data_IF_155295432681
#
_entry.id   IF_155295432681
#
_cell.length_a   1.000
_cell.length_b   1.000
_cell.length_c   1.000
_cell.angle_alpha   90.00
_cell.angle_beta   90.00
_cell.angle_gamma   90.00
#
_symmetry.space_group_name_H-M   'P 1'
#
loop_
_entity.id
_entity.type
_entity.pdbx_description
1 polymer ?
#
# COMPACT_ATOMS: atom_id res chain seq x y z
N UNK A 1 -15.40 -2.87 -34.99
CA UNK A 1 -14.42 -3.21 -33.94
C UNK A 1 -14.28 -4.72 -33.79
N UNK A 2 -13.68 -5.44 -33.12
CA UNK A 2 -13.24 -6.58 -33.26
C UNK A 2 -14.13 -7.53 -31.98
N UNK A 3 -15.60 -8.08 -31.84
CA UNK A 3 -15.46 -8.57 -30.79
C UNK A 3 -15.93 -9.93 -30.52
N UNK A 4 -15.80 -10.82 -29.57
CA UNK A 4 -16.78 -12.06 -29.34
C UNK A 4 -18.31 -12.09 -29.23
N UNK A 5 -19.19 -12.51 -30.22
CA UNK A 5 -20.62 -12.72 -29.79
C UNK A 5 -20.67 -13.38 -28.46
N UNK A 6 -21.47 -13.13 -27.71
CA UNK A 6 -21.40 -13.78 -26.61
C UNK A 6 -22.46 -15.46 -26.61
N UNK A 7 -23.57 -15.40 -27.15
CA UNK A 7 -24.02 -16.56 -27.71
C UNK A 7 -23.59 -17.78 -28.82
N UNK A 8 -22.36 -17.03 -29.44
CA UNK A 8 -21.74 -18.32 -30.29
C UNK A 8 -20.33 -18.21 -30.34
N UNK A 9 -19.79 -17.26 -29.37
CA UNK A 9 -18.20 -17.41 -29.68
C UNK A 9 -17.65 -16.95 -30.68
N UNK A 10 -18.45 -16.61 -31.69
CA UNK A 10 -17.53 -16.05 -32.83
C UNK A 10 -16.82 -14.81 -32.57
N UNK A 11 -15.98 -14.37 -33.61
CA UNK A 11 -14.63 -13.46 -33.66
C UNK A 11 -15.39 -12.45 -35.17
N UNK A 12 -16.00 -11.51 -34.60
CA UNK A 12 -17.04 -10.76 -35.43
C UNK A 12 -16.55 -9.23 -35.09
N UNK A 13 -16.22 -8.82 -36.41
CA UNK A 13 -15.78 -7.51 -36.74
C UNK A 13 -17.27 -6.23 -37.15
N UNK A 14 -17.93 -5.82 -36.60
CA UNK A 14 -18.89 -5.11 -36.19
C UNK A 14 -19.01 -3.77 -36.80
N UNK A 15 -19.58 -3.61 -37.65
CA UNK A 15 -19.54 -1.84 -38.27
C UNK A 15 -21.12 -1.62 -37.62
N UNK A 16 -21.50 0.07 -37.23
CA UNK A 16 -22.86 0.73 -36.60
C UNK A 16 -23.80 0.51 -38.31
N UNK A 17 -23.53 -0.26 -39.43
CA UNK A 17 -24.27 -0.92 -39.96
C UNK A 17 -24.74 -2.49 -39.81
N UNK A 18 -24.19 -3.25 -39.72
CA UNK A 18 -24.90 -4.32 -39.09
C UNK A 18 -24.80 -4.87 -37.61
N UNK A 19 -26.09 -4.67 -36.91
CA UNK A 19 -26.26 -4.80 -35.93
C UNK A 19 -26.07 -6.09 -34.87
N UNK A 20 -26.10 -6.75 -35.78
CA UNK A 20 -26.62 -8.47 -35.61
C UNK A 20 -25.49 -8.98 -35.99
N UNK A 21 -25.03 -10.67 -35.36
CA UNK A 21 -24.01 -11.22 -35.74
C UNK A 21 -23.93 -12.40 -36.75
N UNK A 22 -22.80 -11.81 -37.86
CA UNK A 22 -23.49 -12.48 -39.09
C UNK A 22 -23.57 -14.15 -39.36
N UNK A 23 -22.90 -14.86 -37.76
CA UNK A 23 -22.96 -16.68 -37.65
C UNK A 23 -24.02 -16.59 -36.92
N UNK A 24 -24.70 -16.30 -35.99
CA UNK A 24 -25.92 -16.58 -35.03
C UNK A 24 -27.00 -15.34 -35.14
N UNK A 25 -27.15 -14.48 -35.76
CA UNK A 25 -27.63 -13.11 -35.68
C UNK A 25 -28.49 -12.81 -34.08
N UNK A 26 -27.59 -13.17 -33.00
CA UNK A 26 -27.98 -12.16 -31.85
C UNK A 26 -27.72 -10.39 -31.70
N UNK A 27 -28.11 -10.02 -31.40
CA UNK A 27 -28.29 -8.55 -31.59
C UNK A 27 -27.48 -8.17 -30.72
N UNK A 28 -26.17 -7.57 -31.12
CA UNK A 28 -25.44 -6.86 -30.28
C UNK A 28 -25.12 -5.34 -30.18
N UNK A 29 -26.07 -4.94 -30.74
CA UNK A 29 -26.31 -3.53 -30.67
C UNK A 29 -26.41 -3.07 -29.19
N UNK A 30 -27.42 -3.84 -28.69
CA UNK A 30 -27.68 -3.60 -26.90
C UNK A 30 -26.04 -3.55 -25.96
N UNK A 31 -25.26 -4.79 -26.55
CA UNK A 31 -23.72 -5.12 -26.05
C UNK A 31 -23.13 -3.63 -26.17
N UNK A 32 -22.70 -3.17 -27.55
CA UNK A 32 -21.93 -2.16 -28.46
C UNK A 32 -22.56 -1.11 -27.06
N UNK A 33 -23.72 -0.90 -26.92
CA UNK A 33 -24.67 0.44 -26.01
C UNK A 33 -23.67 0.58 -24.70
N UNK A 34 -23.80 -0.78 -24.26
CA UNK A 34 -23.25 -0.81 -22.57
C UNK A 34 -21.55 -0.83 -22.29
N UNK A 35 -20.90 -1.30 -23.53
CA UNK A 35 -19.87 -0.77 -23.57
C UNK A 35 -18.53 0.64 -24.12
N UNK A 36 -19.92 1.07 -24.90
CA UNK A 36 -19.94 2.41 -25.00
C UNK A 36 -19.85 3.51 -24.10
N UNK A 37 -20.91 2.66 -23.26
CA UNK A 37 -21.49 4.00 -21.79
C UNK A 37 -19.99 3.43 -20.87
N UNK A 38 -19.92 2.21 -20.55
CA UNK A 38 -18.89 1.90 -19.78
C UNK A 38 -17.13 2.64 -20.01
N UNK A 39 -17.34 2.81 -20.95
CA UNK A 39 -15.88 3.60 -22.13
C UNK A 39 -16.15 5.07 -21.44
N UNK A 40 -17.33 5.72 -21.68
CA UNK A 40 -17.78 7.12 -21.36
C UNK A 40 -17.61 7.61 -19.97
N UNK A 41 -17.91 6.65 -19.22
CA UNK A 41 -17.76 6.47 -17.99
C UNK A 41 -16.40 6.73 -17.47
N UNK A 42 -15.46 5.48 -18.10
CA UNK A 42 -14.19 5.51 -17.42
C UNK A 42 -13.35 6.94 -18.12
N UNK A 43 -13.43 7.43 -19.06
CA UNK A 43 -13.07 8.40 -19.84
C UNK A 43 -12.99 9.76 -19.23
N UNK A 44 -14.55 9.86 -18.32
CA UNK A 44 -15.18 10.95 -17.37
C UNK A 44 -14.46 10.88 -16.50
N UNK A 45 -14.37 9.67 -15.70
CA UNK A 45 -13.75 9.17 -14.75
C UNK A 45 -12.29 9.75 -14.05
N UNK A 46 -11.77 9.30 -15.25
CA UNK A 46 -9.92 9.12 -15.62
C UNK A 46 -9.73 11.18 -15.96
N UNK A 47 -10.80 11.55 -16.57
CA UNK A 47 -10.12 13.06 -16.29
C UNK A 47 -10.62 13.62 -15.18
N UNK A 48 -11.43 13.57 -14.28
CA UNK A 48 -11.90 13.81 -13.53
C UNK A 48 -10.55 13.53 -12.15
N UNK A 49 -10.21 12.22 -12.58
CA UNK A 49 -9.28 12.06 -11.63
C UNK A 49 -7.49 13.08 -11.66
N UNK A 50 -7.83 13.11 -13.12
CA UNK A 50 -6.49 14.21 -13.65
C UNK A 50 -6.25 15.75 -13.38
N UNK A 51 -7.93 15.63 -13.35
CA UNK A 51 -7.88 17.47 -12.58
C UNK A 51 -7.66 17.54 -11.20
N UNK A 52 -7.85 15.91 -10.29
CA UNK A 52 -8.02 16.21 -8.97
C UNK A 52 -8.75 16.04 -7.86
N UNK A 53 -10.34 16.15 -8.78
CA UNK A 53 -11.83 15.85 -8.65
C UNK A 53 -11.91 14.19 -8.30
N UNK A 54 -11.26 13.90 -7.00
CA UNK A 54 -10.99 12.47 -6.66
C UNK A 54 -12.80 11.61 -6.60
N UNK A 55 -13.47 12.83 -5.56
CA UNK A 55 -14.89 12.11 -5.32
C UNK A 55 -15.78 12.56 -6.32
N UNK A 56 -15.47 13.34 -7.47
CA UNK A 56 -16.54 13.58 -8.83
C UNK A 56 -16.29 12.07 -9.94
N UNK A 57 -15.26 11.82 -9.66
CA UNK A 57 -14.53 10.48 -10.28
C UNK A 57 -15.42 9.28 -9.74
N UNK A 58 -15.10 9.66 -8.81
CA UNK A 58 -16.07 7.81 -7.67
C UNK A 58 -17.38 8.05 -8.34
N UNK A 59 -17.85 9.07 -8.04
CA UNK A 59 -19.69 9.25 -8.34
C UNK A 59 -19.67 8.88 -9.74
N UNK A 60 -19.14 9.05 -10.54
CA UNK A 60 -19.45 8.24 -11.95
C UNK A 60 -19.12 7.25 -11.64
N UNK A 61 -17.86 6.51 -11.46
CA UNK A 61 -17.77 5.48 -11.87
C UNK A 61 -19.07 4.91 -10.70
N UNK A 62 -19.48 5.19 -9.33
CA UNK A 62 -20.38 4.63 -9.07
C UNK A 62 -21.61 4.49 -9.53
N UNK A 63 -22.22 5.43 -10.33
CA UNK A 63 -23.36 5.61 -11.66
C UNK A 63 -22.82 4.52 -12.97
N UNK A 64 -21.74 4.36 -13.29
CA UNK A 64 -21.62 3.37 -13.91
C UNK A 64 -21.41 1.69 -14.00
N UNK A 65 -20.80 1.87 -12.63
CA UNK A 65 -20.88 0.36 -11.95
C UNK A 65 -22.79 -0.39 -12.12
N UNK A 66 -23.67 0.97 -10.86
CA UNK A 66 -25.01 0.16 -11.12
C UNK A 66 -25.37 0.02 -12.39
N UNK A 67 -24.82 0.65 -13.22
CA UNK A 67 -26.05 0.29 -14.29
C UNK A 67 -25.43 -1.29 -14.84
N UNK A 68 -23.80 -1.47 -15.11
CA UNK A 68 -23.09 -2.44 -15.57
C UNK A 68 -21.73 -2.72 -14.48
N UNK A 69 -21.91 -3.79 -14.57
CA UNK A 69 -20.83 -4.59 -13.58
C UNK A 69 -19.27 -4.98 -14.47
N UNK A 70 -18.88 -3.45 -14.68
CA UNK A 70 -17.04 -4.07 -15.72
C UNK A 70 -16.10 -3.70 -14.79
N UNK A 71 -15.39 -4.66 -14.70
CA UNK A 71 -13.86 -4.56 -13.97
C UNK A 71 -13.03 -3.49 -14.42
N UNK A 72 -13.19 -2.85 -15.43
CA UNK A 72 -12.33 -1.89 -15.76
C UNK A 72 -12.68 -0.77 -15.03
N UNK A 73 -13.96 -0.35 -14.39
CA UNK A 73 -14.71 0.73 -13.51
C UNK A 73 -14.19 0.32 -12.09
N UNK A 74 -14.34 -0.93 -11.82
CA UNK A 74 -13.84 -1.63 -10.33
C UNK A 74 -12.01 -1.18 -10.04
N UNK A 75 -11.26 -1.55 -11.39
CA UNK A 75 -10.27 -1.46 -10.98
C UNK A 75 -9.42 0.37 -10.51
N UNK A 76 -10.22 1.49 -11.71
CA UNK A 76 -10.25 2.47 -11.61
C UNK A 76 -10.36 2.75 -10.37
N UNK A 77 -12.09 2.37 -9.65
CA UNK A 77 -12.24 3.01 -8.06
C UNK A 77 -11.29 2.47 -7.31
N UNK A 78 -10.23 1.42 -7.49
CA UNK A 78 -9.99 0.69 -6.70
C UNK A 78 -8.66 1.81 -6.46
N UNK A 79 -7.66 2.16 -7.76
CA UNK A 79 -6.59 2.40 -8.21
C UNK A 79 -7.10 4.53 -7.21
N UNK A 80 -7.63 4.72 -7.69
CA UNK A 80 -8.04 6.17 -6.79
C UNK A 80 -8.57 5.88 -5.46
N UNK A 81 -9.26 5.08 -4.98
CA UNK A 81 -9.04 5.10 -3.16
C UNK A 81 -7.76 4.66 -2.96
N UNK A 82 -7.14 4.00 -3.68
CA UNK A 82 -5.80 3.71 -3.20
C UNK A 82 -4.49 4.89 -3.20
N UNK A 83 -5.39 6.07 -3.97
CA UNK A 83 -4.50 7.60 -3.78
C UNK A 83 -5.26 8.16 -2.80
N UNK A 84 -6.24 8.17 -2.21
CA UNK A 84 -6.68 8.73 -1.48
C UNK A 84 -6.22 8.08 0.17
N UNK A 85 -5.93 6.81 0.14
CA UNK A 85 -5.42 6.53 1.47
C UNK A 85 -6.38 5.65 2.27
N UNK A 86 -7.66 5.21 1.39
CA UNK A 86 -8.89 4.47 1.96
C UNK A 86 -9.00 3.05 1.39
N UNK A 87 -8.09 2.57 2.09
CA UNK A 87 -7.83 1.04 1.49
C UNK A 87 -8.78 -0.09 1.75
N UNK A 88 -9.90 0.43 2.50
CA UNK A 88 -11.51 -0.28 2.44
C UNK A 88 -12.39 -0.42 1.06
N UNK A 89 -12.34 0.79 0.57
CA UNK A 89 -13.03 1.07 -0.15
C UNK A 89 -11.98 0.26 -1.70
N UNK A 90 -10.51 0.33 -2.09
CA UNK A 90 -10.10 -0.34 -3.00
C UNK A 90 -9.96 -1.61 -2.57
N UNK A 91 -9.89 -2.44 -1.42
CA UNK A 91 -10.27 -3.90 -1.03
C UNK A 91 -11.76 -4.47 -1.89
N UNK A 92 -12.15 -3.49 -1.63
CA UNK A 92 -13.93 -4.14 -1.75
C UNK A 92 -14.21 -3.93 -3.36
N UNK A 93 -13.29 -2.81 -3.97
CA UNK A 93 -13.26 -3.16 -5.59
C UNK A 93 -12.70 -4.26 -6.21
N UNK A 94 -11.28 -4.32 -5.64
CA UNK A 94 -10.33 -5.88 -6.22
C UNK A 94 -11.21 -6.27 -5.61
N UNK A 95 -12.34 -7.23 -4.59
CA UNK A 95 -12.62 -8.06 -4.49
C UNK A 95 -13.93 -8.36 -5.38
N UNK A 96 -14.39 -7.24 -6.19
CA UNK A 96 -15.42 -6.95 -7.15
C UNK A 96 -15.19 -7.67 -8.67
N UNK A 97 -14.17 -7.27 -8.45
CA UNK A 97 -13.50 -8.01 -9.85
C UNK A 97 -13.22 -9.27 -9.85
N UNK A 98 -14.05 -10.36 -11.20
CA UNK A 98 -14.51 -11.74 -11.10
C UNK A 98 -12.55 -12.42 -11.36
N UNK A 99 -12.11 -13.79 -10.67
CA UNK A 99 -11.42 -14.19 -10.84
C UNK A 99 -11.17 -14.80 -12.13
N UNK A 100 -11.54 -14.88 -13.07
CA UNK A 100 -11.38 -14.96 -14.50
C UNK A 100 -11.21 -13.94 -15.43
N UNK A 101 -11.11 -12.98 -14.64
CA UNK A 101 -10.75 -11.65 -15.51
C UNK A 101 -9.39 -11.13 -15.66
N UNK A 102 -9.41 -10.83 -17.07
CA UNK A 102 -7.86 -10.38 -17.32
C UNK A 102 -7.03 -9.47 -16.65
N UNK A 103 -7.85 -8.92 -15.82
CA UNK A 103 -7.58 -7.38 -14.58
C UNK A 103 -7.46 -8.71 -13.56
N UNK A 104 -7.88 -9.17 -13.19
CA UNK A 104 -7.81 -9.88 -11.86
C UNK A 104 -6.95 -9.71 -11.40
N UNK A 105 -5.03 -10.10 -11.88
CA UNK A 105 -3.80 -10.03 -11.59
C UNK A 105 -3.54 -8.62 -11.11
N UNK A 106 -3.85 -7.51 -11.79
CA UNK A 106 -3.73 -6.17 -11.16
C UNK A 106 -4.36 -5.54 -9.98
N UNK A 107 -5.55 -5.94 -9.77
CA UNK A 107 -6.03 -5.65 -8.43
C UNK A 107 -5.09 -6.64 -7.29
N UNK A 108 -5.29 -7.81 -7.84
CA UNK A 108 -4.04 -8.62 -6.61
C UNK A 108 -2.77 -8.18 -6.00
N UNK A 109 -2.20 -7.26 -7.26
CA UNK A 109 -0.84 -6.75 -7.10
C UNK A 109 -1.45 -5.44 -6.79
N UNK A 110 -2.20 -4.95 -6.61
CA UNK A 110 -2.50 -3.54 -5.79
C UNK A 110 -2.45 -3.85 -4.22
N UNK A 111 -3.45 -5.37 -4.30
CA UNK A 111 -3.49 -5.80 -2.53
C UNK A 111 -1.95 -6.24 -1.97
N UNK A 112 -1.12 -6.85 -2.95
CA UNK A 112 0.03 -7.12 -2.20
C UNK A 112 1.01 -5.97 -1.86
N UNK A 113 0.79 -5.46 -2.98
CA UNK A 113 2.17 -4.24 -3.04
C UNK A 113 1.89 -3.33 -1.07
N UNK A 114 -0.02 -2.95 -1.25
CA UNK A 114 0.11 -2.49 0.24
C UNK A 114 0.24 -2.99 1.38
N UNK A 115 0.40 -4.05 1.15
CA UNK A 115 0.61 -5.29 2.05
C UNK A 115 2.28 -5.38 2.55
N UNK A 116 2.95 -5.33 1.41
CA UNK A 116 4.19 -4.83 1.49
C UNK A 116 4.72 -4.25 2.17
N UNK A 117 4.17 -2.77 1.84
CA UNK A 117 4.43 -1.34 2.57
C UNK A 117 4.25 -1.32 3.53
N UNK A 118 2.93 -1.75 4.47
CA UNK A 118 2.98 -2.24 5.69
C UNK A 118 3.55 -3.19 6.43
N UNK A 119 4.28 -4.55 5.72
CA UNK A 119 5.34 -5.02 6.62
C UNK A 119 6.30 -4.12 7.10
N UNK A 120 6.75 -3.31 5.88
CA UNK A 120 7.84 -2.61 6.04
C UNK A 120 7.97 -1.91 7.21
N UNK A 121 6.77 -1.25 6.96
CA UNK A 121 6.41 0.02 8.36
C UNK A 121 6.33 -0.62 9.85
N UNK A 122 6.06 -2.02 9.47
CA UNK A 122 5.85 -2.38 10.94
C UNK A 122 6.82 -3.06 11.39
N UNK A 123 8.30 -3.48 10.29
CA UNK A 123 9.38 -3.37 10.59
C UNK A 123 10.27 -2.32 11.25
N UNK A 124 9.99 -1.08 10.70
CA UNK A 124 10.33 0.01 11.09
C UNK A 124 10.50 0.34 12.52
N UNK A 125 8.67 0.33 12.96
CA UNK A 125 8.39 0.49 14.16
C UNK A 125 9.22 -0.79 15.19
N UNK A 126 9.52 -1.57 14.67
CA UNK A 126 9.80 -3.00 15.08
C UNK A 126 11.49 -2.99 15.93
N UNK A 127 12.10 -2.10 14.92
CA UNK A 127 13.45 -1.86 15.09
C UNK A 127 13.98 -0.35 15.38
N UNK A 128 12.83 0.54 15.77
CA UNK A 128 13.19 1.71 16.35
C UNK A 128 13.18 1.43 17.79
N UNK A 129 13.92 1.51 18.48
CA UNK A 129 14.06 1.65 19.89
C UNK A 129 14.25 2.93 20.68
N UNK A 130 13.53 3.72 20.98
CA UNK A 130 13.56 5.31 21.73
C UNK A 130 14.83 5.07 22.16
N UNK A 131 15.26 6.63 22.68
CA UNK A 131 16.33 6.56 23.39
C UNK A 131 15.92 7.04 24.85
N UNK A 132 15.95 6.36 25.77
CA UNK A 132 15.70 6.74 27.12
C UNK A 132 14.61 5.63 27.58
N UNK A 133 15.33 4.17 27.92
CA UNK A 133 15.60 4.06 29.52
C UNK A 133 15.95 3.06 29.82
N UNK A 134 17.11 2.44 31.14
CA UNK A 134 17.34 1.11 31.12
C UNK A 134 16.52 0.57 32.24
N UNK A 135 15.65 0.57 31.77
CA UNK A 135 14.36 -0.52 32.64
C UNK A 135 14.01 -1.44 31.80
N UNK A 136 14.91 -2.27 32.96
CA UNK A 136 14.79 -3.81 32.78
C UNK A 136 14.76 -4.75 31.14
N UNK A 137 15.70 -5.36 30.62
CA UNK A 137 15.55 -6.19 29.81
C UNK A 137 14.85 -7.59 30.55
N UNK A 138 13.51 -7.45 30.11
CA UNK A 138 12.82 -8.78 30.72
C UNK A 138 13.32 -9.52 29.42
N UNK A 139 14.72 -10.22 29.41
CA UNK A 139 14.93 -11.57 29.08
C UNK A 139 13.89 -12.96 28.91
N UNK A 140 12.58 -12.39 27.86
CA UNK A 140 11.65 -14.01 27.56
C UNK A 140 12.99 -15.10 27.42
N UNK A 141 13.35 -15.50 27.66
CA UNK A 141 13.91 -16.96 27.97
C UNK A 141 12.76 -18.02 27.75
N UNK A 142 12.19 -18.09 26.62
CA UNK A 142 10.80 -19.54 26.82
C UNK A 142 11.74 -20.60 27.83
N UNK A 143 9.97 -20.91 28.57
CA UNK A 143 10.51 -21.74 29.48
C UNK A 143 10.45 -23.01 28.54
N UNK A 144 10.64 -23.69 28.06
CA UNK A 144 10.57 -25.39 27.84
C UNK A 144 11.62 -25.79 28.49
N UNK A 145 12.14 -27.50 29.15
CA UNK A 145 13.12 -27.98 29.72
C UNK A 145 12.76 -27.65 31.15
N UNK A 146 11.43 -27.85 32.59
CA UNK A 146 11.53 -29.23 32.65
C UNK A 146 10.31 -29.37 33.86
N UNK A 147 9.93 -30.95 33.63
CA UNK A 147 9.18 -30.82 34.60
C UNK A 147 8.33 -31.71 36.24
N UNK A 148 7.35 -30.87 36.45
CA UNK A 148 7.23 -31.66 38.04
C UNK A 148 7.48 -31.68 39.05
N UNK A 149 7.08 -31.13 40.50
CA UNK A 149 5.65 -31.64 40.77
C UNK A 149 4.94 -31.17 41.77
N UNK A 150 3.68 -31.22 41.80
CA UNK A 150 2.12 -30.65 42.45
C UNK A 150 1.91 -30.61 43.89
N UNK A 151 2.08 -29.42 44.35
CA UNK A 151 0.80 -29.20 45.35
C UNK A 151 0.66 -27.75 46.20
N UNK A 152 -0.79 -27.95 46.07
CA UNK A 152 -1.58 -27.33 46.93
C UNK A 152 -2.01 -25.67 47.35
N UNK A 153 -3.09 -25.57 46.95
CA UNK A 153 -4.15 -24.60 47.57
C UNK A 153 -4.34 -23.13 47.69
N UNK A 154 -5.27 -22.77 46.90
CA UNK A 154 -6.42 -21.07 47.28
C UNK A 154 -5.73 -20.10 47.14
N UNK A 155 -6.72 -18.99 46.81
CA UNK A 155 -8.27 -19.42 46.74
C UNK A 155 -8.64 -18.44 44.88
N UNK A 156 -9.61 -19.46 44.77
CA UNK A 156 -10.58 -18.63 43.30
C UNK A 156 -11.18 -16.88 43.86
N UNK A 157 -10.20 -16.31 43.08
CA UNK A 157 -10.73 -14.66 43.03
C UNK A 157 -11.76 -14.83 42.38
N UNK A 158 -13.37 -14.35 42.54
CA UNK A 158 -14.57 -13.95 41.96
C UNK A 158 -14.38 -13.70 40.34
N UNK A 159 -14.97 -14.40 39.14
CA UNK A 159 -14.99 -13.60 38.03
C UNK A 159 -15.46 -12.30 38.27
N UNK A 160 -15.02 -11.81 37.32
CA UNK A 160 -15.14 -10.17 37.17
C UNK A 160 -16.01 -10.31 35.97
N UNK A 161 -17.35 -9.98 36.13
CA UNK A 161 -18.70 -9.89 34.99
C UNK A 161 -18.15 -8.94 34.56
N UNK A 162 -17.58 -9.06 32.95
CA UNK A 162 -17.75 -7.71 32.10
C UNK A 162 -19.34 -6.63 32.20
N UNK A 163 -18.88 -5.17 32.78
CA UNK A 163 -20.06 -4.62 32.51
C UNK A 163 -20.77 -4.03 31.06
N UNK A 164 -20.08 -4.87 30.11
CA UNK A 164 -20.41 -4.57 28.74
C UNK A 164 -21.74 -5.73 28.72
N UNK A 165 -22.07 -6.70 29.18
CA UNK A 165 -22.95 -7.06 29.03
C UNK A 165 -24.42 -6.91 29.71
N UNK A 166 -24.43 -5.76 30.41
CA UNK A 166 -25.69 -5.24 31.16
C UNK A 166 -26.22 -4.17 30.39
N UNK A 167 -25.19 -3.19 30.13
CA UNK A 167 -25.63 -2.24 28.67
C UNK A 167 -26.36 -2.57 27.16
N UNK A 168 -26.37 -3.69 26.90
CA UNK A 168 -26.92 -4.43 25.99
C UNK A 168 -28.33 -4.39 26.05
N UNK A 169 -28.80 -5.62 27.71
CA UNK A 169 -30.38 -5.75 27.60
C UNK A 169 -30.74 -4.77 28.24
N UNK A 170 -30.42 -3.49 28.58
CA UNK A 170 -31.34 -2.59 29.18
C UNK A 170 -31.68 -1.80 27.87
N UNK A 171 -30.56 -1.38 27.01
CA UNK A 171 -30.86 -1.03 25.64
C UNK A 171 -32.14 -1.77 24.27
N UNK A 172 -31.86 -3.38 24.67
CA UNK A 172 -32.72 -4.28 23.77
C UNK A 172 -34.12 -3.89 24.44
N UNK A 173 -34.48 -4.25 26.05
CA UNK A 173 -35.93 -3.57 26.38
C UNK A 173 -36.67 -1.98 26.63
N UNK A 174 -35.84 -0.82 26.26
CA UNK A 174 -35.95 0.19 25.77
C UNK A 174 -36.46 0.47 24.15
N UNK A 175 -35.94 -0.31 23.34
CA UNK A 175 -36.40 -0.41 22.10
C UNK A 175 -37.79 -0.89 21.95
N UNK A 176 -37.86 -2.18 22.54
CA UNK A 176 -39.64 -3.19 22.91
C UNK A 176 -40.43 -2.41 23.31
N UNK A 177 -39.78 -1.70 24.45
CA UNK A 177 -41.06 -0.45 25.37
C UNK A 177 -41.71 0.37 24.33
N UNK A 178 -40.41 1.14 23.36
CA UNK A 178 -40.91 2.19 22.16
C UNK A 178 -41.37 1.60 21.36
N UNK A 179 -41.27 0.78 20.40
CA UNK A 179 -42.09 -0.55 19.77
C UNK A 179 -43.73 -0.18 19.79
N UNK A 180 -43.80 -0.88 21.18
CA UNK A 180 -45.12 -1.42 22.04
C UNK A 180 -46.06 0.11 22.22
N UNK A 181 -45.16 0.99 22.95
CA UNK A 181 -46.16 2.33 22.71
C UNK A 181 -46.78 2.96 21.26
N UNK A 182 -45.74 2.99 20.39
CA UNK A 182 -45.87 3.51 18.88
C UNK A 182 -47.07 2.42 18.25
N UNK A 183 -47.46 1.30 18.51
CA UNK A 183 -48.40 0.32 18.01
C UNK A 183 -49.68 0.66 18.84
N UNK A 184 -49.86 1.52 19.93
CA UNK A 184 -50.49 1.88 20.59
C UNK A 184 -51.56 3.19 20.43
N UNK A 185 -50.84 3.56 19.35
CA UNK A 185 -51.59 5.11 19.02
C UNK A 185 -52.75 4.83 17.93
N UNK A 186 -53.81 5.22 18.24
CA UNK A 186 -54.93 5.23 16.68
C UNK A 186 -54.32 6.38 15.88
N UNK A 187 -54.43 5.93 14.74
CA UNK A 187 -54.22 6.32 13.61
C UNK A 187 -55.51 7.51 13.19
N UNK A 188 -55.51 8.41 14.27
CA UNK A 188 -56.52 9.83 13.44
C UNK A 188 -55.35 10.75 12.83
N UNK A 189 -55.29 10.49 11.38
CA UNK A 189 -55.17 11.67 10.24
C UNK A 189 -54.93 11.35 9.19
N UNK A 190 -55.95 11.80 8.18
CA UNK A 190 -55.64 11.75 6.65
C UNK A 190 -56.14 11.15 5.70
N UNK A 191 -57.61 10.84 5.90
CA UNK A 191 -58.34 10.52 4.72
C UNK A 191 -58.08 12.34 3.87
N UNK A 192 -57.19 12.38 3.14
CA UNK A 192 -57.56 13.56 2.10
C UNK A 192 -57.20 13.59 0.61
N UNK A 193 -58.35 13.40 -0.21
CA UNK A 193 -58.91 13.15 -1.41
C UNK A 193 -57.77 13.27 -2.49
N UNK A 194 -58.68 12.52 -3.38
CA UNK A 194 -59.12 12.37 -4.36
C UNK A 194 -58.22 13.16 -5.75
N UNK A 195 -57.57 12.59 -6.85
CA UNK A 195 -58.57 12.43 -8.28
C UNK A 195 -56.64 11.94 -9.26
N UNK A 196 -56.81 11.19 -9.98
CA UNK A 196 -57.90 11.28 -11.18
C UNK A 196 -57.66 9.78 -11.60
N UNK A 197 -58.40 8.60 -12.10
CA UNK A 197 -58.55 8.21 -13.22
C UNK A 197 -58.34 8.68 -14.88
N UNK A 198 -58.11 8.06 -15.70
CA UNK A 198 -57.78 6.39 -15.92
C UNK A 198 -57.06 6.50 -17.01
N UNK A 199 -56.71 5.12 -17.69
CA UNK A 199 -57.20 4.30 -18.51
C UNK A 199 -56.43 3.03 -18.85
N UNK A 200 -56.98 1.67 -18.98
CA UNK A 200 -57.00 0.85 -19.74
C UNK A 200 -55.44 1.02 -20.59
N UNK A 201 -54.52 -0.12 -21.11
CA UNK A 201 -55.37 -1.56 -22.18
C UNK A 201 -54.22 -2.41 -21.87
N UNK A 202 -54.52 -3.80 -21.41
CA UNK A 202 -54.50 -5.22 -21.82
C UNK A 202 -53.15 -5.16 -23.08
N UNK A 203 -52.48 -6.18 -22.90
CA UNK A 203 -53.12 -7.64 -22.88
C UNK A 203 -51.89 -8.46 -22.97
N UNK A 204 -51.55 -9.49 -22.08
CA UNK A 204 -51.36 -11.03 -22.54
C UNK A 204 -50.45 -11.45 -23.42
N UNK A 205 -49.45 -12.47 -22.91
CA UNK A 205 -49.67 -13.57 -23.43
C UNK A 205 -48.24 -14.13 -24.39
N UNK A 206 -47.38 -15.12 -24.00
CA UNK A 206 -47.19 -16.43 -24.09
C UNK A 206 -45.87 -16.77 -25.51
N UNK A 207 -45.19 -17.65 -25.44
CA UNK A 207 -44.95 -18.58 -24.89
C UNK A 207 -43.47 -19.18 -25.60
N UNK A 208 -43.00 -19.99 -24.93
CA UNK A 208 -42.35 -21.37 -26.06
C UNK A 208 -41.51 -21.53 -26.71
N UNK A 209 -40.40 -21.88 -27.50
CA UNK A 209 -39.67 -22.99 -27.22
C UNK A 209 -38.86 -23.56 -27.89
N UNK A 210 -38.11 -24.09 -27.55
CA UNK A 210 -37.06 -25.15 -28.47
C UNK A 210 -37.06 -25.29 -29.94
N UNK A 211 -36.06 -26.27 -30.20
CA UNK A 211 -34.77 -26.72 -29.74
C UNK A 211 -34.14 -27.18 -31.55
N UNK A 212 -32.84 -27.59 -30.77
CA UNK A 212 -31.68 -29.25 -32.25
C UNK A 212 -30.78 -28.59 -33.16
N UNK A 213 -29.86 -29.03 -33.00
CA UNK A 213 -28.59 -28.84 -34.09
C UNK A 213 -28.80 -30.12 -35.09
N UNK A 214 -27.48 -30.83 -35.27
CA UNK A 214 -26.43 -30.55 -35.00
C UNK A 214 -25.15 -30.96 -36.00
N UNK A 215 -24.07 -30.78 -35.79
CA UNK A 215 -22.76 -32.15 -36.49
C UNK A 215 -21.83 -31.32 -37.55
N UNK A 216 -20.56 -31.69 -36.67
CA UNK A 216 -19.29 -32.35 -37.72
C UNK A 216 -18.40 -31.62 -37.84
N UNK A 217 -17.09 -31.65 -37.38
CA UNK A 217 -15.49 -31.67 -38.07
C UNK A 217 -14.85 -32.41 -38.96
N UNK A 218 -13.99 -32.13 -39.79
CA UNK A 218 -12.34 -32.43 -39.30
C UNK A 218 -11.32 -31.65 -39.21
N UNK A 219 -10.15 -31.50 -38.69
CA UNK A 219 -8.73 -31.52 -39.45
C UNK A 219 -7.41 -31.11 -39.43
N UNK A 220 -6.80 -31.25 -38.82
CA UNK A 220 -4.81 -30.54 -39.03
C UNK A 220 -4.16 -30.88 -39.80
N UNK A 221 -3.20 -30.82 -39.89
CA UNK A 221 -1.82 -29.64 -39.22
C UNK A 221 -0.88 -28.85 -40.11
N UNK A 222 0.58 -28.63 -39.18
CA UNK A 222 1.92 -28.83 -39.51
C UNK A 222 2.65 -27.44 -39.17
N UNK A 223 3.52 -27.52 -38.98
CA UNK A 223 5.04 -26.19 -38.56
C UNK A 223 6.12 -26.49 -39.47
N UNK A 224 7.24 -26.35 -38.99
CA UNK A 224 8.06 -25.21 -38.38
C UNK A 224 9.30 -24.51 -39.30
N UNK A 225 10.06 -23.67 -38.88
CA UNK A 225 11.45 -23.36 -38.83
C UNK A 225 12.17 -22.37 -39.17
N UNK A 226 13.57 -22.12 -38.26
CA UNK A 226 14.65 -21.73 -38.51
C UNK A 226 14.97 -19.93 -38.00
N UNK A 227 15.67 -19.58 -37.32
CA UNK A 227 17.30 -18.81 -37.27
C UNK A 227 17.98 -18.78 -38.60
N UNK A 228 18.77 -17.66 -38.40
CA UNK A 228 20.07 -17.47 -37.33
C UNK A 228 20.83 -16.60 -37.41
N UNK A 229 21.85 -16.20 -36.08
CA UNK A 229 22.73 -15.16 -35.44
C UNK A 229 23.70 -15.24 -36.82
N UNK A 230 24.52 -14.55 -36.92
CA UNK A 230 25.77 -14.23 -36.25
C UNK A 230 26.24 -12.71 -36.09
N UNK A 231 27.51 -12.76 -34.98
CA UNK A 231 28.40 -11.97 -34.27
C UNK A 231 30.01 -11.45 -34.84
N UNK A 232 30.33 -11.09 -33.99
CA UNK A 232 31.49 -9.49 -34.16
C UNK A 232 32.88 -9.37 -34.92
N UNK A 233 33.13 -7.69 -34.70
CA UNK A 233 35.01 -7.73 -34.92
C UNK A 233 35.44 -6.84 -33.47
N UNK A 234 36.62 -6.68 -33.45
CA UNK A 234 37.22 -6.19 -32.22
C UNK A 234 37.89 -5.28 -32.60
N UNK A 235 38.07 -4.38 -30.91
CA UNK A 235 39.06 -3.54 -30.88
C UNK A 235 40.40 -3.29 -31.84
N UNK A 236 41.39 -2.12 -31.10
CA UNK A 236 42.41 -2.34 -29.79
C UNK A 236 42.68 -0.60 -29.55
N UNK A 237 43.16 -0.15 -28.24
CA UNK A 237 44.73 0.46 -28.19
C UNK A 237 44.46 2.19 -28.03
N UNK A 238 45.21 2.56 -26.94
CA UNK A 238 46.55 2.42 -25.63
C UNK A 238 46.69 3.58 -24.66
N UNK A 239 47.30 2.98 -23.86
CA UNK A 239 48.16 2.83 -22.34
C UNK A 239 49.33 3.72 -22.85
N UNK A 240 50.24 4.33 -22.17
CA UNK A 240 50.40 4.05 -20.55
C UNK A 240 51.13 5.65 -20.09
N UNK A 241 51.20 5.29 -18.48
CA UNK A 241 52.27 6.46 -17.90
C UNK A 241 52.52 7.58 -16.81
N UNK A 242 52.46 7.78 -15.88
CA UNK A 242 53.23 7.62 -14.86
C UNK A 242 52.60 8.35 -13.49
N UNK A 243 53.25 7.78 -12.54
CA UNK A 243 53.38 8.29 -11.03
C UNK A 243 55.05 9.39 -11.62
N UNK A 244 54.65 10.37 -10.15
CA UNK A 244 55.55 10.06 -9.07
C UNK A 244 55.32 10.07 -7.70
N UNK A 245 56.03 9.39 -6.86
CA UNK A 245 56.47 9.29 -5.50
C UNK A 245 57.07 10.62 -4.84
N UNK A 246 57.13 11.20 -3.80
CA UNK A 246 57.80 11.83 -2.80
C UNK A 246 57.51 11.79 -1.39
N UNK A 247 57.95 10.93 -0.73
CA UNK A 247 58.83 10.42 0.30
C UNK A 247 59.90 11.82 0.74
N UNK A 248 59.48 12.16 2.14
CA UNK A 248 60.64 12.77 2.58
C UNK A 248 59.93 13.73 4.08
N UNK A 249 61.24 13.71 5.78
CA UNK A 249 60.75 13.42 6.67
C UNK A 249 60.62 14.76 7.41
N UNK A 250 59.81 14.69 8.74
CA UNK A 250 60.05 15.50 9.95
C UNK A 250 59.97 15.12 11.07
N UNK A 251 61.62 15.55 11.88
CA UNK A 251 62.32 14.87 12.80
C UNK A 251 61.56 14.78 14.06
N UNK A 252 61.23 13.82 15.39
CA UNK A 252 61.51 13.43 16.68
C UNK A 252 62.34 14.70 17.05
N UNK A 253 61.85 15.53 18.08
CA UNK A 253 62.03 16.77 19.20
C UNK A 253 61.88 16.30 20.10
N UNK A 254 62.11 16.35 21.63
CA UNK A 254 62.38 16.31 22.55
C UNK A 254 61.11 17.37 23.41
N UNK A 255 60.69 16.65 24.61
CA UNK A 255 59.71 17.13 25.10
C UNK A 255 60.57 18.64 26.50
N UNK A 256 59.93 19.50 26.84
CA UNK A 256 60.32 20.12 27.33
C UNK A 256 59.51 20.14 28.82
N UNK A 257 60.21 20.50 29.92
CA UNK A 257 59.40 20.05 31.64
C UNK A 257 58.32 21.01 31.68
N UNK A 258 57.17 19.87 32.72
CA UNK A 258 56.03 20.11 33.54
C UNK A 258 56.64 21.60 34.49
N UNK A 259 54.84 22.18 33.71
CA UNK A 259 54.66 23.72 34.48
C UNK A 259 53.40 23.16 35.28
N UNK A 260 52.99 24.09 36.55
CA UNK A 260 52.39 23.32 38.07
C UNK A 260 51.18 23.80 37.59
N UNK A 261 50.05 22.91 38.05
CA UNK A 261 48.87 22.89 37.60
C UNK A 261 48.10 23.96 38.55
N UNK A 262 47.28 24.82 38.66
CA UNK A 262 46.03 25.69 39.30
C UNK A 262 45.20 24.28 39.71
N UNK A 263 44.72 24.86 40.88
CA UNK A 263 43.68 23.77 41.65
C UNK A 263 42.69 23.65 40.92
N UNK A 264 41.61 22.69 41.81
CA UNK A 264 40.46 21.86 41.25
C UNK A 264 39.10 23.10 41.21
N UNK A 265 38.44 23.02 39.93
CA UNK A 265 37.35 23.64 39.55
C UNK A 265 36.45 21.99 39.99
N UNK A 266 35.32 22.14 40.70
CA UNK A 266 34.49 21.05 41.31
C UNK A 266 33.80 20.82 39.61
N UNK A 267 33.74 19.53 39.58
CA UNK A 267 32.86 19.03 38.57
C UNK A 267 31.19 19.05 38.89
N UNK A 268 30.68 20.26 37.50
CA UNK A 268 28.89 20.24 37.51
C UNK A 268 28.33 18.84 38.30
N UNK A 269 28.12 18.78 39.19
CA UNK A 269 27.04 17.90 39.59
C UNK A 269 26.43 16.70 38.22
N UNK A 270 26.45 15.89 38.26
CA UNK A 270 25.51 14.98 37.19
C UNK A 270 24.19 14.88 37.25
N UNK A 271 23.68 15.52 37.92
CA UNK A 271 22.19 15.78 38.29
C UNK A 271 22.14 17.32 38.21
N UNK A 272 22.71 18.09 37.92
CA UNK A 272 22.33 19.29 36.96
C UNK A 272 22.44 19.44 35.95
N UNK A 273 23.44 18.69 35.26
CA UNK A 273 23.45 18.24 33.73
C UNK A 273 22.19 17.11 32.99
N UNK A 274 21.65 16.41 34.08
CA UNK A 274 20.86 15.18 33.98
C UNK A 274 18.91 16.50 33.94
N UNK A 275 19.38 17.44 34.50
CA UNK A 275 17.72 17.74 35.16
C UNK A 275 17.77 19.56 34.07
N UNK A 276 19.41 19.43 33.14
CA UNK A 276 19.43 20.37 32.01
C UNK A 276 18.84 20.09 30.80
N UNK A 277 19.19 18.88 30.74
CA UNK A 277 19.04 17.65 29.68
C UNK A 277 17.80 17.06 30.04
N UNK A 278 16.84 16.87 30.55
CA UNK A 278 15.37 17.25 31.27
C UNK A 278 14.33 17.93 30.82
N UNK A 279 14.84 19.34 30.94
CA UNK A 279 14.22 20.35 30.80
C UNK A 279 14.32 20.68 29.66
N UNK A 280 15.54 20.66 28.64
CA UNK A 280 15.74 20.87 27.13
C UNK A 280 14.79 19.47 26.51
N UNK A 281 14.70 18.13 26.86
CA UNK A 281 13.71 17.12 26.82
C UNK A 281 12.15 17.97 26.59
N UNK A 282 11.87 18.55 27.91
CA UNK A 282 10.44 18.78 27.89
C UNK A 282 10.46 20.01 27.33
N UNK A 283 11.31 21.13 26.86
CA UNK A 283 10.63 21.90 25.72
C UNK A 283 10.87 21.34 24.15
N UNK A 284 11.84 20.40 24.40
CA UNK A 284 11.57 19.68 22.82
C UNK A 284 10.10 18.81 22.59
N UNK A 285 9.73 18.54 24.25
CA UNK A 285 8.48 18.04 23.72
C UNK A 285 7.17 18.93 23.89
N UNK A 286 7.27 20.11 23.86
CA UNK A 286 6.43 21.54 23.55
C UNK A 286 6.45 21.69 22.34
N UNK A 287 7.33 21.86 21.32
CA UNK A 287 7.69 22.27 20.06
C UNK A 287 7.39 20.90 19.18
N UNK A 288 7.09 19.82 19.19
CA UNK A 288 6.50 18.76 18.77
C UNK A 288 5.61 19.38 17.85
N UNK A 289 6.00 18.97 16.69
CA UNK A 289 5.22 19.47 15.47
C UNK A 289 4.12 18.02 14.80
N UNK A 290 3.11 17.88 14.54
CA UNK A 290 2.10 16.75 14.69
C UNK A 290 2.29 15.69 13.10
N UNK A 291 3.40 16.02 12.81
CA UNK A 291 3.61 15.14 11.25
C UNK A 291 2.75 14.30 11.09
N UNK A 292 2.14 13.55 11.91
CA UNK A 292 1.53 11.90 11.51
C UNK A 292 0.02 13.03 10.88
N UNK A 293 -0.38 13.87 11.25
CA UNK A 293 -1.48 14.27 11.34
C UNK A 293 -1.27 15.03 9.81
N UNK A 294 -0.47 15.75 9.48
CA UNK A 294 0.09 16.31 8.39
C UNK A 294 0.07 15.17 7.28
N UNK A 295 0.91 14.39 7.33
CA UNK A 295 0.61 12.75 6.57
C UNK A 295 -0.63 12.35 6.37
N UNK A 296 -1.11 11.95 6.97
CA UNK A 296 -2.69 11.59 7.38
C UNK A 296 -3.58 12.97 6.00
N UNK A 297 -3.52 13.68 6.39
CA UNK A 297 -3.78 15.02 5.38
C UNK A 297 -3.70 14.77 3.86
N UNK A 298 -2.14 14.27 4.27
CA UNK A 298 -2.02 14.43 2.32
C UNK A 298 -1.78 13.69 2.13
N UNK A 299 -2.52 12.14 2.61
CA UNK A 299 -2.95 10.51 1.86
C UNK A 299 -2.05 9.87 2.16
N UNK A 300 -1.00 10.31 2.74
CA UNK A 300 -0.07 9.24 3.09
C UNK A 300 0.36 8.84 4.61
N UNK A 301 -0.82 8.07 4.69
CA UNK A 301 -1.03 7.12 6.09
C UNK A 301 -0.09 6.08 6.28
N UNK A 302 0.50 6.13 5.42
CA UNK A 302 1.55 4.81 4.97
C UNK A 302 2.87 5.31 6.21
N UNK A 303 3.24 6.51 5.83
CA UNK A 303 4.24 7.27 6.67
C UNK A 303 4.12 7.83 7.72
N UNK A 304 3.00 8.16 7.88
CA UNK A 304 2.51 8.59 9.38
C UNK A 304 2.51 7.64 10.40
N UNK A 305 2.84 6.12 10.26
CA UNK A 305 2.38 5.20 10.56
C UNK A 305 3.96 4.83 11.44
N UNK A 306 4.81 4.96 10.97
CA UNK A 306 6.27 5.25 11.06
C UNK A 306 7.12 5.79 12.16
N UNK A 307 8.29 5.31 12.96
CA UNK A 307 8.25 6.11 14.20
C UNK A 307 9.29 7.01 13.93
N UNK A 308 8.30 8.13 13.61
CA UNK A 308 9.52 9.80 13.37
C UNK A 308 8.80 10.76 13.89
N UNK A 309 9.79 11.59 14.59
CA UNK A 309 9.43 13.00 14.99
C UNK A 309 9.87 13.85 14.25
N UNK A 310 9.23 14.30 14.35
CA UNK A 310 9.39 16.05 13.69
C UNK A 310 9.35 17.04 14.71
N UNK A 311 10.37 18.58 14.57
CA UNK A 311 10.69 19.67 15.42
C UNK A 311 10.40 21.06 14.38
N UNK A 312 9.94 21.66 15.05
CA UNK A 312 9.75 22.71 13.66
C UNK A 312 10.34 23.69 14.36
N UNK A 313 11.39 24.69 14.25
CA UNK A 313 12.21 25.78 14.95
C UNK A 313 12.23 26.65 13.73
N UNK A 314 11.82 27.56 13.91
CA UNK A 314 11.82 28.74 12.98
C UNK A 314 11.54 28.49 11.23
N UNK A 315 11.35 27.85 10.92
CA UNK A 315 10.57 27.07 9.58
C UNK A 315 11.59 26.14 8.92
N UNK A 316 12.55 25.54 10.19
CA UNK A 316 13.58 24.56 10.12
C UNK A 316 12.86 23.37 10.60
N UNK A 317 12.12 22.55 9.70
CA UNK A 317 12.35 21.20 9.99
C UNK A 317 13.04 20.29 10.73
N UNK A 318 13.57 19.55 11.83
CA UNK A 318 14.21 18.58 11.94
C UNK A 318 13.95 17.41 12.19
N UNK A 319 14.04 16.26 11.48
CA UNK A 319 13.24 14.93 11.35
C UNK A 319 14.24 14.06 12.26
N UNK A 320 13.75 13.01 12.86
CA UNK A 320 14.89 12.12 13.69
C UNK A 320 13.94 10.87 13.63
N UNK A 321 14.33 9.46 13.60
CA UNK A 321 13.61 8.78 13.65
C UNK A 321 14.14 7.24 12.73
N UNK A 322 13.62 6.19 12.47
CA UNK A 322 14.28 5.26 11.60
C UNK A 322 13.40 4.93 10.31
N UNK A 323 13.69 4.89 9.22
CA UNK A 323 13.23 4.28 8.17
C UNK A 323 13.80 3.22 7.14
N UNK A 324 13.24 1.92 7.35
CA UNK A 324 13.41 0.79 6.48
C UNK A 324 13.91 0.65 4.80
N UNK A 325 13.25 1.72 4.26
CA UNK A 325 13.42 1.79 2.77
C UNK A 325 13.88 3.09 2.40
N UNK A 326 14.98 2.99 1.49
CA UNK A 326 15.46 4.51 1.26
C UNK A 326 14.37 5.36 0.28
N UNK A 327 13.50 5.25 -0.61
CA UNK A 327 12.45 5.32 -1.83
C UNK A 327 11.75 6.34 -0.20
N UNK A 328 11.15 5.54 0.89
CA UNK A 328 10.12 6.21 1.18
C UNK A 328 10.71 7.57 2.59
N UNK A 329 12.30 7.47 2.75
CA UNK A 329 12.91 8.56 3.18
C UNK A 329 13.21 10.10 2.15
N UNK A 330 12.91 9.31 0.55
CA UNK A 330 13.06 10.40 -0.17
C UNK A 330 11.35 10.75 0.24
N UNK A 331 10.65 10.29 -0.21
CA UNK A 331 9.19 10.73 -0.56
C UNK A 331 8.60 11.41 0.79
N UNK A 332 9.60 11.12 1.56
CA UNK A 332 8.98 11.81 2.86
C UNK A 332 9.41 13.54 2.95
N UNK A 333 10.77 13.67 2.66
CA UNK A 333 11.47 14.81 2.05
C UNK A 333 10.86 15.45 1.56
N UNK A 334 10.04 14.98 -0.11
CA UNK A 334 9.86 15.50 -0.66
C UNK A 334 7.84 16.28 -0.52
N UNK A 335 7.83 15.78 -0.06
CA UNK A 335 6.26 15.82 0.78
C UNK A 335 6.40 17.36 1.62
N UNK A 336 8.06 16.42 2.78
CA UNK A 336 7.71 18.24 3.58
C UNK A 336 8.12 19.32 2.91
N UNK A 337 9.10 19.16 2.11
CA UNK A 337 9.63 20.29 1.56
C UNK A 337 8.74 21.23 1.12
N UNK A 338 7.53 20.60 0.44
CA UNK A 338 6.20 21.37 0.28
C UNK A 338 5.34 21.63 0.92
N UNK A 339 5.91 21.72 2.25
CA UNK A 339 4.63 22.49 3.59
C UNK A 339 5.13 23.78 3.48
N UNK A 340 3.92 24.16 3.79
CA UNK A 340 3.82 25.85 4.06
C UNK A 340 4.48 26.46 5.77
N UNK A 341 5.39 27.32 5.22
CA UNK A 341 6.17 27.33 6.50
C UNK A 341 7.36 26.58 6.87
N UNK A 342 7.64 25.45 5.97
CA UNK A 342 9.30 25.22 6.18
C UNK A 342 10.20 25.18 4.38
N UNK A 343 11.18 26.40 5.48
CA UNK A 343 12.30 26.90 4.70
C UNK A 343 12.87 25.93 4.53
N UNK A 344 13.64 24.90 5.55
CA UNK A 344 14.83 23.83 5.08
C UNK A 344 14.01 22.89 6.21
N UNK A 345 14.75 21.46 5.70
CA UNK A 345 14.88 20.31 6.01
C UNK A 345 16.06 19.76 6.89
N UNK A 346 15.78 19.56 7.97
CA UNK A 346 16.98 18.53 8.64
C UNK A 346 16.69 17.72 8.59
N UNK A 347 17.35 16.50 8.19
CA UNK A 347 17.07 14.84 8.01
C UNK A 347 17.97 14.55 8.52
N UNK A 348 19.14 14.85 9.09
CA UNK A 348 20.24 14.83 9.42
C UNK A 348 20.16 13.24 10.44
N UNK A 349 19.19 13.00 11.88
CA UNK A 349 18.80 12.16 12.40
C UNK A 349 17.36 11.40 12.05
N UNK A 350 17.11 11.15 10.86
CA UNK A 350 16.40 10.55 9.97
C UNK A 350 17.60 9.10 9.48
N UNK A 351 17.58 7.83 9.81
CA UNK A 351 18.86 7.22 9.47
C UNK A 351 17.83 5.91 9.11
N UNK A 352 18.36 5.49 7.56
CA UNK A 352 17.77 4.58 7.11
C UNK A 352 18.25 3.13 7.50
N UNK A 353 18.18 1.90 8.14
CA UNK A 353 17.97 0.70 8.58
C UNK A 353 17.63 -0.28 7.67
N UNK A 354 18.21 -0.69 6.72
CA UNK A 354 17.69 -1.97 5.37
C UNK A 354 16.78 -3.07 6.14
N UNK A 355 16.06 -3.34 5.72
CA UNK A 355 15.66 -5.16 6.31
C UNK A 355 16.85 -6.17 6.03
N UNK A 356 16.65 -6.90 6.71
CA UNK A 356 17.87 -8.32 6.35
C UNK A 356 17.12 -8.66 4.93
N UNK A 357 15.95 -8.94 5.00
CA UNK A 357 15.25 -9.38 3.79
C UNK A 357 14.13 -8.81 3.36
N UNK A 358 13.94 -9.18 1.53
CA UNK A 358 13.19 -8.34 1.42
C UNK A 358 12.33 -8.97 0.61
N UNK A 359 10.96 -9.16 0.49
CA UNK A 359 9.85 -10.17 0.21
C UNK A 359 9.55 -9.93 -1.11
N UNK A 360 9.87 -10.60 -2.27
CA UNK A 360 9.37 -10.10 -3.45
C UNK A 360 8.11 -9.80 -3.72
N UNK A 361 7.48 -8.69 -4.04
CA UNK A 361 6.42 -8.03 -4.73
C UNK A 361 6.21 -8.74 -5.75
N UNK A 362 4.83 -8.48 -6.16
CA UNK A 362 4.36 -8.52 -7.60
C UNK A 362 5.23 -7.39 -8.19
N UNK A 363 4.98 -7.50 -9.92
CA UNK A 363 6.26 -6.62 -10.91
C UNK A 363 7.07 -6.18 -10.30
N UNK A 364 7.92 -6.82 -9.48
CA UNK A 364 9.32 -6.59 -8.62
C UNK A 364 10.21 -7.12 -9.77
N UNK A 365 11.07 -6.08 -9.91
CA UNK A 365 12.15 -6.64 -10.58
C UNK A 365 14.02 -6.04 -9.53
N UNK A 366 14.77 -6.92 -9.47
CA UNK A 366 16.23 -6.48 -9.05
C UNK A 366 16.65 -5.04 -9.42
N UNK A 367 16.18 -4.53 -10.33
CA UNK A 367 16.30 -3.01 -10.46
C UNK A 367 15.41 -1.78 -9.35
N UNK A 368 14.38 -2.33 -9.24
CA UNK A 368 12.88 -1.75 -8.92
C UNK A 368 13.08 -2.20 -7.27
N UNK A 369 13.46 -3.44 -6.72
CA UNK A 369 14.06 -3.65 -5.41
C UNK A 369 15.39 -3.08 -4.75
N UNK A 370 16.37 -3.16 -6.00
CA UNK A 370 17.62 -1.84 -5.53
C UNK A 370 17.30 -0.17 -5.35
N UNK A 371 16.50 -0.44 -6.02
CA UNK A 371 15.99 1.48 -6.46
C UNK A 371 15.43 1.57 -4.50
N UNK A 372 14.21 0.77 -4.38
CA UNK A 372 13.68 1.03 -3.25
C UNK A 372 14.13 0.70 -1.87
N UNK A 373 15.35 -0.21 -2.00
CA UNK A 373 15.77 -0.87 -0.69
C UNK A 373 17.56 0.77 -0.92
N UNK A 374 18.28 1.09 -1.66
CA UNK A 374 18.68 1.76 -1.72
C UNK A 374 19.20 2.92 -2.36
N UNK A 375 18.21 3.78 -2.90
CA UNK A 375 17.68 4.58 -3.95
C UNK A 375 18.17 4.34 -5.20
N UNK A 376 18.91 3.46 -5.21
CA UNK A 376 19.52 3.47 -6.79
C UNK A 376 19.39 2.11 -6.99
N UNK A 377 18.61 2.26 -8.37
CA UNK A 377 18.21 1.33 -9.33
C UNK A 377 19.05 0.23 -9.77
N UNK A 378 20.57 0.76 -10.31
CA UNK A 378 21.89 0.08 -10.45
C UNK A 378 22.67 -0.56 -9.55
N UNK A 379 22.28 -0.51 -8.34
CA UNK A 379 23.07 -1.30 -7.73
C UNK A 379 22.06 -3.03 -7.59
N UNK A 380 21.59 -3.07 -8.57
CA UNK A 380 20.98 -4.27 -8.42
C UNK A 380 21.85 -5.70 -8.75
N UNK A 381 22.71 -4.98 -9.29
CA UNK A 381 24.06 -6.49 -9.35
C UNK A 381 24.42 -6.71 -7.80
N UNK A 382 24.50 -5.75 -6.86
CA UNK A 382 24.88 -6.26 -5.53
C UNK A 382 23.61 -7.03 -4.87
N UNK A 383 22.37 -6.76 -5.36
CA UNK A 383 21.70 -7.88 -4.87
C UNK A 383 21.40 -8.84 -5.38
N UNK A 384 21.96 -8.73 -6.61
CA UNK A 384 21.46 -10.16 -7.08
C UNK A 384 23.07 -10.92 -6.80
N UNK A 385 24.12 -10.17 -6.48
CA UNK A 385 25.51 -11.17 -6.06
C UNK A 385 25.21 -11.90 -4.64
N UNK A 386 24.21 -11.12 -4.25
CA UNK A 386 24.29 -11.39 -2.67
C UNK A 386 23.16 -12.60 -2.79
N UNK A 387 22.44 -12.89 -3.59
CA UNK A 387 21.07 -13.97 -3.68
C UNK A 387 21.30 -14.70 -5.38
N UNK A 388 22.82 -14.96 -5.43
CA UNK A 388 22.99 -15.75 -6.66
C UNK A 388 22.50 -17.22 -6.85
N UNK A 389 22.92 -17.63 -5.46
CA UNK A 389 22.85 -19.03 -4.89
C UNK A 389 21.22 -19.65 -5.10
N UNK A 390 20.87 -18.45 -4.62
CA UNK A 390 19.40 -18.11 -4.84
C UNK A 390 18.39 -18.15 -6.10
N UNK A 391 18.85 -17.35 -7.22
CA UNK A 391 18.35 -16.70 -8.49
C UNK A 391 18.80 -17.36 -9.95
N UNK A 392 19.75 -18.05 -10.08
CA UNK A 392 20.83 -19.20 -10.45
C UNK A 392 20.67 -18.20 -11.69
N UNK A 393 21.26 -18.22 -12.66
CA UNK A 393 21.74 -17.52 -14.16
C UNK A 393 20.04 -17.18 -14.83
N UNK A 394 18.89 -17.42 -14.53
CA UNK A 394 17.79 -16.99 -15.49
C UNK A 394 17.50 -15.94 -14.69
N UNK A 395 17.70 -15.61 -13.48
CA UNK A 395 17.39 -14.04 -12.96
C UNK A 395 15.14 -14.42 -12.84
N UNK A 396 14.88 -15.13 -12.22
CA UNK A 396 13.56 -15.40 -12.48
C UNK A 396 12.94 -15.24 -11.12
N UNK A 397 12.49 -13.96 -11.03
CA UNK A 397 11.78 -14.02 -9.76
C UNK A 397 10.23 -14.21 -9.62
N UNK A 398 10.30 -14.97 -7.88
CA UNK A 398 8.86 -15.59 -8.01
C UNK A 398 8.32 -14.98 -6.33
N UNK A 399 6.81 -14.94 -6.94
CA UNK A 399 6.08 -13.92 -5.85
C UNK A 399 6.54 -14.24 -4.51
N UNK A 400 6.97 -13.81 -3.44
CA UNK A 400 6.99 -14.39 -2.27
C UNK A 400 8.30 -14.77 -1.87
N UNK A 401 9.13 -14.58 -3.15
CA UNK A 401 10.41 -14.91 -2.56
C UNK A 401 11.02 -14.25 -1.75
N UNK A 402 12.42 -14.82 -1.10
CA UNK A 402 12.77 -13.94 0.18
C UNK A 402 14.17 -13.65 0.18
N UNK A 403 14.46 -12.21 -0.58
CA UNK A 403 15.74 -11.84 -0.87
C UNK A 403 17.05 -11.69 0.13
N UNK A 404 17.69 -11.68 0.56
CA UNK A 404 18.81 -11.35 0.86
C UNK A 404 19.03 -10.08 0.82
N UNK A 405 19.30 -8.92 1.42
CA UNK A 405 19.94 -7.40 1.56
C UNK A 405 21.30 -7.26 2.24
N UNK A 406 21.86 -6.96 0.98
CA UNK A 406 23.54 -6.30 2.05
C UNK A 406 23.28 -5.20 2.33
N UNK A 407 24.00 -5.52 4.00
CA UNK A 407 24.33 -3.85 4.47
C UNK A 407 24.80 -3.17 3.56
N UNK A 408 25.32 -2.15 4.06
CA UNK A 408 26.29 -0.81 3.40
C UNK A 408 27.47 -0.71 3.84
#
# INVERSE_FOLDING_TARGET
>A
MRLTCHDCGSTVYISAEAPNCPECGAELESYLRALEYVRECYQQASAETLAGDHERALAILAQGLSAVNASELHLLAALIHRKQGEYDGMHRHVAAIPVDDPLRPEGEWLLRSHQQKQRAVRQAQKEYTPPGHPGKAARQLSPEFYAAPPTLDSPLGPPRISTRRIGRLVTGLLVVVVAALLLRQPLANGVALLTADPTAVTTTTESSAAAIGPTLLPASPATPTSEPTPAPTALPTALPTALPTATLPVPIAAAPPVEEAPAPVDPPAIAALNEALAAAVATSAANRFDLADYLTRAERADLAVLPINATLENGRLVLSGVVTLTYLRLELLALVAEMPGVNEVDAINLVVRLPEVYVIGDGDTLWTIAYYLYGDGSRWEELYAANAELLGNTVVLALGMELKVPER
#
